data_IF_177769707757
#
_entry.id   IF_177769707757
#
_cell.length_a   1.000
_cell.length_b   1.000
_cell.length_c   1.000
_cell.angle_alpha   90.00
_cell.angle_beta   90.00
_cell.angle_gamma   90.00
#
_symmetry.space_group_name_H-M   'P 1'
#
loop_
_entity.id
_entity.type
_entity.pdbx_description
1 polymer ?
#
# COMPACT_ATOMS: atom_id res chain seq x y z
N UNK A 1 -8.92 16.62 5.64
CA UNK A 1 -8.00 15.73 7.29
C UNK A 1 -9.18 14.34 7.16
N UNK A 2 -8.20 13.05 7.73
CA UNK A 2 -8.75 12.26 7.77
C UNK A 2 -8.17 11.59 9.46
N UNK A 3 -8.82 11.47 9.75
CA UNK A 3 -8.21 11.25 11.73
C UNK A 3 -7.57 12.52 11.86
N UNK A 4 -6.29 11.87 12.19
CA UNK A 4 -4.87 12.65 12.23
C UNK A 4 -4.04 13.10 11.05
N UNK A 5 -4.11 12.86 9.52
CA UNK A 5 -4.06 12.84 8.77
C UNK A 5 -4.35 13.78 7.46
N UNK A 6 -3.16 14.92 7.56
CA UNK A 6 -3.44 15.60 6.02
C UNK A 6 -2.87 14.69 4.86
N UNK A 7 -4.32 15.00 4.24
CA UNK A 7 -3.81 14.40 2.61
C UNK A 7 -3.49 15.66 1.74
N UNK A 8 -2.32 15.29 1.15
CA UNK A 8 -1.53 16.56 0.38
C UNK A 8 -1.72 16.20 -0.99
N UNK A 9 -1.46 14.90 -1.67
CA UNK A 9 -1.97 14.64 -3.28
C UNK A 9 -2.35 13.21 -3.50
N UNK A 10 -2.30 12.91 -4.73
CA UNK A 10 -2.97 11.63 -4.66
C UNK A 10 -1.20 10.98 -5.38
N UNK A 11 -1.20 9.94 -5.06
CA UNK A 11 -0.01 9.02 -5.08
C UNK A 11 -0.37 7.93 -6.66
N UNK A 12 -1.16 7.54 -6.41
CA UNK A 12 -2.03 6.60 -7.31
C UNK A 12 -3.35 6.48 -7.21
N UNK A 13 -3.95 5.91 -7.86
CA UNK A 13 -5.13 4.99 -8.40
C UNK A 13 -5.09 3.83 -8.89
N UNK A 14 -5.64 2.66 -8.03
CA UNK A 14 -6.15 1.58 -8.84
C UNK A 14 -7.43 1.05 -8.50
N UNK A 15 -7.33 -0.43 -9.20
CA UNK A 15 -8.71 -0.80 -9.10
C UNK A 15 -9.56 -0.89 -8.01
N UNK A 16 -8.82 -1.05 -6.79
CA UNK A 16 -8.94 -1.48 -5.37
C UNK A 16 -9.25 -0.25 -4.57
N UNK A 17 -8.63 1.30 -4.93
CA UNK A 17 -8.51 1.79 -3.91
C UNK A 17 -7.50 3.47 -4.51
N UNK A 18 -7.32 4.10 -3.71
CA UNK A 18 -6.52 5.08 -4.21
C UNK A 18 -5.36 5.20 -2.85
N UNK A 19 -4.12 5.87 -3.03
CA UNK A 19 -2.94 5.76 -2.61
C UNK A 19 -2.83 7.87 -2.70
N UNK A 20 -2.72 8.13 -1.38
CA UNK A 20 -2.70 9.39 -0.84
C UNK A 20 -1.05 9.75 -0.34
N UNK A 21 -0.30 10.43 -0.75
CA UNK A 21 0.74 11.64 0.03
C UNK A 21 -0.19 12.17 1.17
N UNK A 22 0.29 12.07 2.36
CA UNK A 22 -0.11 12.61 3.85
C UNK A 22 0.90 12.99 5.18
N UNK A 23 0.07 13.56 5.92
CA UNK A 23 1.44 14.34 6.64
C UNK A 23 0.68 13.58 7.91
N UNK A 24 1.65 12.80 8.73
CA UNK A 24 1.21 12.80 10.17
C UNK A 24 1.43 13.79 11.01
N UNK A 25 0.40 14.26 11.50
CA UNK A 25 0.26 15.65 12.66
C UNK A 25 1.03 15.50 13.30
N UNK A 26 0.89 14.34 14.39
CA UNK A 26 1.29 14.32 15.24
C UNK A 26 2.73 13.83 15.63
N UNK A 27 3.56 13.33 14.15
CA UNK A 27 4.80 12.92 14.21
C UNK A 27 5.47 13.27 13.34
N UNK A 28 5.03 15.02 12.50
CA UNK A 28 5.47 15.74 11.13
C UNK A 28 6.07 14.96 10.62
N UNK A 29 5.47 13.71 9.73
CA UNK A 29 5.68 12.91 8.94
C UNK A 29 5.15 12.50 7.58
N UNK A 30 6.23 12.70 6.81
CA UNK A 30 5.22 12.21 5.35
C UNK A 30 4.67 10.67 5.50
N UNK A 31 3.78 10.04 5.14
CA UNK A 31 3.06 8.64 5.52
C UNK A 31 2.04 8.42 3.63
N UNK A 32 2.01 7.34 3.42
CA UNK A 32 1.87 6.91 2.42
C UNK A 32 0.25 6.33 3.07
N UNK A 33 -1.04 7.05 2.56
CA UNK A 33 -2.68 6.34 2.75
C UNK A 33 -2.62 5.92 1.67
N UNK A 34 -3.70 4.47 2.31
CA UNK A 34 -3.97 3.95 0.77
C UNK A 34 -6.08 3.70 1.32
N UNK A 35 -6.75 4.09 0.43
CA UNK A 35 -8.16 3.95 0.85
C UNK A 35 -8.40 3.36 -0.13
N UNK A 36 -9.36 2.38 1.06
CA UNK A 36 -10.14 1.45 0.18
C UNK A 36 -11.13 1.85 -0.93
N UNK A 37 -11.34 1.59 -2.13
CA UNK A 37 -11.86 2.71 -3.31
C UNK A 37 -12.44 1.68 -4.50
N UNK A 38 -12.76 0.57 -4.68
CA UNK A 38 -12.96 -0.31 -5.64
C UNK A 38 -13.67 0.62 -6.38
N UNK A 39 -13.10 0.83 -7.66
CA UNK A 39 -13.80 1.09 -9.25
C UNK A 39 -15.03 0.84 -9.52
N UNK A 40 -15.77 1.48 -9.67
CA UNK A 40 -17.39 0.91 -10.66
C UNK A 40 -18.29 0.25 -9.37
N UNK A 41 -18.08 0.41 -8.56
CA UNK A 41 -19.06 -0.83 -7.28
C UNK A 41 -19.13 0.73 -6.09
N UNK A 42 -18.52 1.85 -5.87
CA UNK A 42 -18.33 2.88 -5.10
C UNK A 42 -18.25 4.34 -5.70
N UNK A 43 -18.99 5.08 -5.09
CA UNK A 43 -19.20 6.56 -5.43
C UNK A 43 -18.73 7.72 -3.84
N UNK A 44 -18.06 8.58 -4.66
CA UNK A 44 -17.80 9.71 -3.17
C UNK A 44 -18.31 11.33 -3.63
N UNK A 45 -19.25 11.68 -2.75
CA UNK A 45 -19.71 13.31 -3.55
C UNK A 45 -19.19 14.00 -2.72
N UNK A 46 -18.10 14.89 -3.23
CA UNK A 46 -17.13 15.70 -2.37
C UNK A 46 -17.88 16.87 -1.97
N UNK A 47 -18.79 17.35 -2.91
CA UNK A 47 -19.67 18.45 -2.41
C UNK A 47 -20.82 18.63 -1.14
N UNK A 48 -21.37 17.21 -0.59
CA UNK A 48 -21.98 17.17 0.37
C UNK A 48 -21.45 15.99 1.56
N UNK A 49 -20.81 15.33 1.25
CA UNK A 49 -19.94 14.33 2.03
C UNK A 49 -18.69 13.57 1.79
N UNK A 50 -18.04 13.26 2.47
CA UNK A 50 -16.73 12.89 2.39
C UNK A 50 -16.59 11.44 2.40
N UNK A 51 -18.08 11.03 2.74
CA UNK A 51 -18.48 9.41 2.82
C UNK A 51 -18.58 8.75 1.26
N UNK A 52 -17.91 7.79 1.22
CA UNK A 52 -17.96 6.41 0.42
C UNK A 52 -19.52 5.80 0.49
N UNK A 53 -20.02 6.04 -0.50
CA UNK A 53 -21.27 5.40 -1.07
C UNK A 53 -21.48 3.87 -2.33
N UNK A 54 -21.91 3.02 -1.65
CA UNK A 54 -21.80 1.88 -2.57
C UNK A 54 -22.89 2.23 -3.68
N UNK A 55 -22.23 2.60 -4.97
CA UNK A 55 -23.66 2.47 -6.20
C UNK A 55 -24.70 2.19 -6.43
N UNK A 56 -24.76 0.43 -5.82
CA UNK A 56 -25.88 -0.44 -6.04
C UNK A 56 -25.52 -1.48 -5.07
N UNK A 57 -27.34 -1.40 -4.35
CA UNK A 57 -27.27 -1.91 -3.70
C UNK A 57 -26.98 -3.15 -3.13
N UNK A 58 -27.36 -4.36 -4.91
CA UNK A 58 -26.44 -5.75 -4.78
C UNK A 58 -25.27 -6.06 -3.79
N UNK A 59 -24.11 -4.62 -4.66
CA UNK A 59 -22.85 -4.62 -3.97
C UNK A 59 -22.29 -4.38 -2.79
N UNK A 60 -23.11 -4.18 -1.88
CA UNK A 60 -23.02 -3.48 -0.37
C UNK A 60 -22.07 -5.03 0.24
N UNK A 61 -22.80 -6.05 0.22
CA UNK A 61 -22.18 -7.43 0.76
C UNK A 61 -20.65 -7.70 0.34
N UNK A 62 -20.62 -7.63 -0.79
CA UNK A 62 -19.28 -7.24 -1.84
C UNK A 62 -18.46 -6.26 -1.51
N UNK A 63 -18.85 -5.44 -0.81
CA UNK A 63 -18.31 -4.17 -0.73
C UNK A 63 -17.43 -4.20 0.76
N UNK A 64 -18.24 -4.86 1.74
CA UNK A 64 -18.27 -4.96 3.34
C UNK A 64 -17.08 -5.98 3.18
N UNK A 65 -17.07 -7.14 2.74
CA UNK A 65 -16.17 -8.19 2.70
C UNK A 65 -14.93 -7.76 1.98
N UNK A 66 -14.58 -7.27 0.70
CA UNK A 66 -13.52 -6.00 0.46
C UNK A 66 -12.99 -5.53 1.14
N UNK A 67 -13.41 -4.73 2.37
CA UNK A 67 -13.12 -3.77 2.89
C UNK A 67 -12.69 -4.51 4.40
N UNK A 68 -12.78 -5.90 4.87
CA UNK A 68 -12.74 -6.54 5.93
C UNK A 68 -11.14 -7.44 5.36
N UNK A 69 -10.88 -7.34 4.32
CA UNK A 69 -9.98 -7.97 3.01
C UNK A 69 -8.87 -7.24 3.69
N UNK A 70 -8.97 -5.82 2.96
CA UNK A 70 -8.27 -4.55 3.15
C UNK A 70 -7.56 -4.47 4.34
N UNK A 71 -8.53 -4.45 5.59
CA UNK A 71 -8.17 -4.57 6.84
C UNK A 71 -7.79 -5.72 7.30
N UNK A 72 -7.78 -6.78 7.12
CA UNK A 72 -7.07 -8.08 7.24
C UNK A 72 -5.66 -7.94 6.56
N UNK A 73 -5.45 -7.38 5.54
CA UNK A 73 -4.42 -6.90 4.96
C UNK A 73 -3.44 -6.26 5.29
N UNK A 74 -4.03 -5.43 6.14
CA UNK A 74 -3.26 -4.31 6.94
C UNK A 74 -2.65 -4.99 8.47
N UNK A 75 -3.26 -5.50 8.93
CA UNK A 75 -3.24 -6.15 10.42
C UNK A 75 -2.04 -7.45 9.91
N UNK A 76 -1.91 -8.21 8.89
CA UNK A 76 -1.14 -8.44 8.16
C UNK A 76 0.26 -8.06 8.05
N UNK A 77 0.76 -7.11 7.30
CA UNK A 77 1.21 -6.27 7.36
C UNK A 77 2.02 -5.55 8.89
N UNK A 78 0.99 -5.20 9.77
CA UNK A 78 1.62 -5.14 10.79
C UNK A 78 2.43 -6.21 11.59
N UNK A 79 2.40 -7.25 11.47
CA UNK A 79 3.52 -8.28 11.78
C UNK A 79 4.50 -8.38 11.00
N UNK A 80 4.73 -7.81 10.57
CA UNK A 80 6.18 -8.20 9.55
C UNK A 80 6.65 -6.17 9.58
N UNK A 81 6.17 -5.54 10.95
CA UNK A 81 6.36 -4.46 10.86
C UNK A 81 8.41 -4.26 11.44
N UNK A 82 8.90 -4.99 11.52
CA UNK A 82 10.26 -5.12 11.61
C UNK A 82 11.37 -5.50 10.87
N UNK A 83 10.54 -6.32 9.94
CA UNK A 83 11.43 -6.41 8.27
C UNK A 83 11.69 -5.04 7.42
N UNK A 84 12.75 -5.10 6.82
CA UNK A 84 13.65 -3.90 6.50
C UNK A 84 13.03 -3.83 5.30
N UNK A 85 12.38 -5.38 4.28
CA UNK A 85 12.49 -5.52 2.86
C UNK A 85 10.63 -5.56 3.04
N UNK A 86 9.87 -5.17 3.87
CA UNK A 86 8.65 -5.01 3.75
C UNK A 86 8.51 -3.41 3.80
N UNK A 87 7.07 -2.65 3.19
CA UNK A 87 6.69 -1.82 3.95
C UNK A 87 5.81 -2.01 5.57
N UNK A 88 6.25 -1.23 6.09
CA UNK A 88 5.76 -0.85 7.16
C UNK A 88 4.08 0.13 7.20
N UNK A 89 2.93 -0.94 8.01
CA UNK A 89 1.63 -0.27 7.70
C UNK A 89 2.45 0.28 9.42
N UNK A 90 1.40 1.54 9.41
CA UNK A 90 1.71 2.70 10.79
C UNK A 90 0.39 2.35 11.53
N UNK A 91 -0.89 2.38 11.05
CA UNK A 91 -1.92 2.64 11.61
C UNK A 91 -3.02 1.78 10.35
N UNK A 92 -4.28 1.86 10.96
CA UNK A 92 -5.21 1.66 9.94
C UNK A 92 -6.78 1.52 10.51
N UNK A 93 -7.46 2.22 10.00
CA UNK A 93 -8.99 2.64 11.19
C UNK A 93 -10.25 2.66 9.31
N UNK A 94 -11.15 2.47 10.15
CA UNK A 94 -12.28 2.72 9.23
C UNK A 94 -13.37 4.27 9.55
N UNK A 95 -13.02 4.92 8.55
CA UNK A 95 -14.11 6.26 8.24
C UNK A 95 -14.90 6.42 7.35
N UNK A 96 -15.53 7.98 7.31
CA UNK A 96 -16.35 7.88 5.80
C UNK A 96 -16.81 6.50 5.04
N UNK A 97 -17.23 5.44 5.69
CA UNK A 97 -18.00 4.53 5.29
C UNK A 97 -17.09 3.51 4.68
N UNK A 98 -16.00 3.67 4.89
CA UNK A 98 -14.26 2.85 3.89
C UNK A 98 -13.16 2.84 4.98
N UNK A 99 -12.18 2.25 4.37
CA UNK A 99 -11.07 2.04 5.32
C UNK A 99 -9.56 2.17 4.72
N UNK A 100 -8.94 2.87 5.85
CA UNK A 100 -7.74 2.73 5.32
C UNK A 100 -6.49 2.53 5.60
N UNK A 101 -5.24 2.36 4.98
CA UNK A 101 -4.19 1.69 6.16
C UNK A 101 -3.11 3.09 5.76
N UNK A 102 -2.46 3.34 6.92
CA UNK A 102 -1.44 3.95 6.71
C UNK A 102 -0.06 3.73 6.75
N UNK A 103 0.95 3.88 5.38
CA UNK A 103 2.48 3.45 5.73
C UNK A 103 3.26 4.19 5.76
N UNK A 104 4.90 3.65 6.07
CA UNK A 104 5.47 4.57 5.67
C UNK A 104 5.59 4.92 4.56
N UNK A 105 6.00 6.64 3.80
CA UNK A 105 6.22 7.02 2.83
C UNK A 105 7.45 6.36 2.06
N UNK A 106 8.14 5.97 1.33
CA UNK A 106 9.30 5.42 0.44
C UNK A 106 9.75 6.17 -0.39
N UNK A 107 10.67 7.21 -0.11
CA UNK A 107 11.33 7.77 -1.23
C UNK A 107 11.90 7.16 -2.37
N UNK A 108 11.22 7.06 -3.49
CA UNK A 108 11.95 5.71 -4.35
C UNK A 108 11.05 5.95 -5.39
N UNK A 109 11.66 4.75 -6.40
CA UNK A 109 10.33 4.47 -7.42
C UNK A 109 10.15 3.29 -8.18
N UNK A 110 9.40 2.87 -8.35
CA UNK A 110 9.06 1.14 -8.57
C UNK A 110 9.75 0.78 -9.28
N UNK A 111 10.43 -0.62 -9.63
CA UNK A 111 10.89 -1.71 -9.55
C UNK A 111 11.16 -1.66 -11.31
N UNK A 112 9.67 -1.40 -11.79
CA UNK A 112 9.03 -0.87 -12.51
C UNK A 112 9.95 0.18 -13.89
N UNK A 113 9.70 1.21 -12.90
CA UNK A 113 10.30 2.24 -13.30
C UNK A 113 11.91 2.57 -13.32
N UNK A 114 12.63 1.88 -12.50
CA UNK A 114 14.09 1.64 -12.34
C UNK A 114 14.71 0.43 -13.70
N UNK A 115 13.89 0.14 -13.77
CA UNK A 115 13.89 -1.26 -14.98
C UNK A 115 13.58 -0.38 -16.33
N UNK A 116 13.00 0.44 -16.40
CA UNK A 116 12.90 1.50 -17.87
C UNK A 116 13.95 2.66 -17.73
N UNK A 117 14.57 3.02 -16.61
CA UNK A 117 15.67 4.33 -16.46
C UNK A 117 17.35 3.32 -16.52
N UNK A 118 17.25 2.32 -16.48
CA UNK A 118 18.43 1.45 -16.40
C UNK A 118 18.06 0.36 -17.92
N UNK A 119 18.88 0.56 -18.79
CA UNK A 119 19.24 -0.43 -19.68
C UNK A 119 19.56 -2.00 -19.81
N UNK A 120 20.65 -1.82 -18.68
CA UNK A 120 20.92 -2.96 -18.19
C UNK A 120 21.49 -2.78 -16.78
N UNK A 121 21.32 -3.60 -16.20
CA UNK A 121 21.65 -4.03 -14.54
C UNK A 121 22.83 -4.98 -14.50
N UNK A 122 23.97 -4.59 -14.07
CA UNK A 122 24.89 -5.64 -13.94
C UNK A 122 24.53 -6.45 -12.64
N UNK A 123 24.88 -8.21 -12.69
CA UNK A 123 24.81 -9.06 -11.82
C UNK A 123 25.11 -8.84 -10.50
N UNK A 124 25.96 -8.40 -10.25
CA UNK A 124 26.24 -8.32 -8.60
C UNK A 124 25.28 -6.91 -7.93
N UNK A 125 24.78 -6.30 -8.96
CA UNK A 125 23.80 -5.35 -8.18
C UNK A 125 22.09 -5.63 -8.44
N UNK A 126 22.24 -6.47 -9.13
CA UNK A 126 20.61 -7.42 -9.32
C UNK A 126 20.47 -8.10 -7.94
N UNK A 127 21.94 -8.84 -7.33
CA UNK A 127 21.85 -9.54 -6.46
C UNK A 127 21.69 -9.02 -4.91
N UNK A 128 22.72 -7.39 -5.08
CA UNK A 128 21.94 -6.80 -3.98
C UNK A 128 20.89 -6.03 -3.76
N UNK A 129 20.55 -5.90 -4.69
CA UNK A 129 18.84 -5.50 -4.43
C UNK A 129 17.67 -6.80 -4.13
N UNK A 130 18.15 -7.69 -4.97
CA UNK A 130 17.09 -9.13 -4.74
C UNK A 130 17.14 -9.90 -3.58
N UNK A 131 18.33 -10.02 -3.04
CA UNK A 131 18.93 -11.13 -1.85
C UNK A 131 18.00 -10.61 -0.48
N UNK A 132 18.17 -9.53 -0.31
CA UNK A 132 16.98 -9.10 1.15
C UNK A 132 15.95 -9.27 0.76
N UNK A 133 15.58 -8.93 -0.38
CA UNK A 133 14.06 -8.75 -0.65
C UNK A 133 13.31 -10.39 -0.31
N UNK A 134 14.16 -11.41 -0.94
CA UNK A 134 13.93 -13.25 -0.95
C UNK A 134 13.87 -13.32 0.08
N UNK A 135 15.23 -12.95 1.22
CA UNK A 135 15.33 -13.33 2.77
C UNK A 135 13.58 -12.32 3.20
N UNK A 136 13.28 -11.60 3.05
CA UNK A 136 11.95 -10.98 4.24
C UNK A 136 10.98 -11.61 3.11
N UNK A 137 10.68 -12.33 1.89
CA UNK A 137 9.94 -13.09 1.77
C UNK A 137 10.19 -14.49 1.85
N UNK A 138 11.09 -15.30 2.18
CA UNK A 138 11.15 -16.50 3.30
C UNK A 138 10.72 -16.25 4.33
N UNK A 139 10.70 -15.42 5.55
CA UNK A 139 9.91 -15.07 6.86
C UNK A 139 8.54 -14.90 6.30
N UNK A 140 8.21 -14.40 5.77
CA UNK A 140 6.66 -14.44 5.15
C UNK A 140 6.13 -15.60 4.89
N UNK A 141 7.08 -16.36 4.46
CA UNK A 141 6.16 -17.83 3.79
C UNK A 141 6.76 -18.59 5.01
N UNK A 142 7.48 -18.65 6.11
CA UNK A 142 7.88 -19.49 7.30
C UNK A 142 6.63 -19.03 8.18
N UNK A 143 5.99 -17.95 8.40
CA UNK A 143 4.70 -17.81 8.78
C UNK A 143 3.21 -18.03 7.96
N UNK A 144 3.56 -19.13 6.96
CA UNK A 144 2.43 -19.33 6.09
C UNK A 144 1.80 -18.61 5.46
N UNK A 145 2.36 -17.46 5.60
CA UNK A 145 2.22 -16.47 4.32
C UNK A 145 2.25 -16.00 2.88
N UNK A 146 1.52 -15.49 1.59
CA UNK A 146 1.90 -16.07 0.64
C UNK A 146 1.47 -14.21 0.12
N UNK A 147 2.44 -14.00 -0.73
CA UNK A 147 2.18 -12.19 -0.84
C UNK A 147 1.16 -12.36 -2.29
N UNK A 148 1.28 -13.03 -2.84
CA UNK A 148 0.11 -13.20 -4.33
C UNK A 148 0.35 -12.05 -5.07
N UNK A 149 1.02 -11.13 -5.02
CA UNK A 149 1.10 -9.93 -5.89
C UNK A 149 2.59 -9.37 -6.31
N UNK A 150 3.32 -10.28 -6.58
CA UNK A 150 4.93 -9.59 -6.19
C UNK A 150 5.31 -9.67 -7.83
N UNK A 151 5.38 -8.23 -8.21
CA UNK A 151 5.37 -8.02 -9.54
C UNK A 151 6.24 -6.47 -9.73
N UNK A 152 6.90 -5.96 -10.48
CA UNK A 152 7.99 -5.01 -10.46
C UNK A 152 7.26 -3.77 -10.28
N UNK A 153 5.58 -3.55 -10.25
CA UNK A 153 4.57 -2.09 -9.93
C UNK A 153 5.12 -2.02 -8.21
N UNK A 154 4.44 -3.23 -7.55
CA UNK A 154 4.43 -3.89 -6.01
C UNK A 154 6.02 -3.70 -5.10
N UNK A 155 7.10 -3.24 -6.14
CA UNK A 155 8.63 -3.10 -5.24
C UNK A 155 9.24 -1.64 -5.49
N UNK A 156 9.39 -0.91 -4.30
CA UNK A 156 9.98 0.35 -4.53
C UNK A 156 11.46 0.07 -4.69
N UNK A 157 12.48 0.67 -5.22
CA UNK A 157 13.87 0.93 -5.22
C UNK A 157 13.64 2.26 -4.64
N UNK A 158 14.33 2.07 -3.19
CA UNK A 158 14.67 3.72 -2.50
C UNK A 158 15.98 4.22 -2.98
N UNK A 159 16.05 5.53 -2.60
CA UNK A 159 17.20 6.53 -2.73
C UNK A 159 18.70 5.77 -2.47
N UNK A 160 18.53 5.05 -1.17
CA UNK A 160 19.75 4.33 -0.83
C UNK A 160 20.17 3.09 -1.53
N UNK A 161 19.29 2.42 -2.24
CA UNK A 161 19.50 1.44 -3.37
C UNK A 161 18.85 0.01 -2.64
N UNK A 162 18.16 0.34 -1.05
CA UNK A 162 17.93 -0.61 -0.49
C UNK A 162 15.67 -0.90 -1.53
N UNK A 163 15.86 -2.01 -1.76
CA UNK A 163 14.36 -2.90 -1.98
C UNK A 163 13.45 -2.50 -1.12
N UNK A 164 11.65 -2.33 -1.18
CA UNK A 164 10.97 -2.44 -0.23
C UNK A 164 9.94 -3.86 -1.09
N UNK A 165 9.25 -4.31 -0.38
CA UNK A 165 7.96 -5.08 -1.29
C UNK A 165 6.89 -4.29 -0.87
N UNK A 166 5.96 -3.68 -1.51
CA UNK A 166 4.53 -2.99 -1.23
C UNK A 166 3.34 -4.04 -1.13
N UNK A 167 2.34 -3.56 -0.61
CA UNK A 167 1.15 -4.44 -0.96
C UNK A 167 0.77 -5.73 -0.62
N UNK A 168 0.42 -6.30 -0.02
CA UNK A 168 0.29 -7.90 0.19
C UNK A 168 -1.25 -7.62 -0.23
N UNK A 169 -1.35 -8.65 -1.61
CA UNK A 169 -2.09 -8.91 -2.27
C UNK A 169 -3.44 -9.41 -1.62
N UNK A 170 -4.17 -9.23 -2.33
CA UNK A 170 -5.11 -9.53 -2.17
C UNK A 170 -6.27 -11.14 -1.93
#
# INVERSE_FOLDING_TARGET
>A
LIGRYIIESVLGQGGFGITYLGIDELHEKKVAIKEFFPQGIVTRNIEYQDTVTVTFVGEKDNYEKGKERFLKEARTMAKFSKDEGIVKALDFFEINNTAYIVMEYLEGITLKQYLRENERIEPEELLELFVPLIESLDEIHSQGLIHRDISPDNIMVLLGGKIKLMDFGA
#
